data_IF_806742126638
#
_entry.id   IF_806742126638
#
_cell.length_a   1.000
_cell.length_b   1.000
_cell.length_c   1.000
_cell.angle_alpha   90.00
_cell.angle_beta   90.00
_cell.angle_gamma   90.00
#
_symmetry.space_group_name_H-M   'P 1'
#
loop_
_entity.id
_entity.type
_entity.pdbx_description
1 polymer ?
#
# COMPACT_ATOMS: atom_id res chain seq x y z
N UNK A 1 40.05 25.77 0.49
CA UNK A 1 40.42 24.72 1.25
C UNK A 1 39.34 24.22 2.40
N UNK A 2 38.17 23.22 2.02
CA UNK A 2 37.75 22.16 2.82
C UNK A 2 38.14 21.08 2.53
N UNK A 3 38.81 20.63 2.52
CA UNK A 3 39.93 19.80 2.80
C UNK A 3 39.73 18.78 3.82
N UNK A 4 38.86 17.19 3.87
CA UNK A 4 38.96 16.32 4.94
C UNK A 4 37.99 16.24 6.35
N UNK A 5 36.92 16.79 6.12
CA UNK A 5 36.09 16.92 7.33
C UNK A 5 35.62 14.98 7.37
N UNK A 6 35.62 14.44 6.39
CA UNK A 6 34.81 13.37 5.81
C UNK A 6 36.50 12.08 5.48
N UNK A 7 36.69 11.65 7.06
CA UNK A 7 38.19 10.49 7.01
C UNK A 7 37.04 9.26 5.54
N UNK A 8 37.86 8.40 5.26
CA UNK A 8 37.66 7.32 4.09
C UNK A 8 36.24 7.12 3.87
N UNK A 9 35.73 7.59 2.62
CA UNK A 9 34.34 7.91 1.93
C UNK A 9 33.55 6.20 2.71
N UNK A 10 34.06 5.25 2.20
CA UNK A 10 33.84 3.61 2.75
C UNK A 10 33.34 3.50 4.28
N UNK A 11 34.27 3.95 5.18
CA UNK A 11 34.48 4.54 6.73
C UNK A 11 33.35 4.75 7.05
N UNK A 12 32.86 6.35 6.58
CA UNK A 12 31.72 7.12 6.93
C UNK A 12 30.23 6.01 6.28
N UNK A 13 30.58 5.85 5.15
CA UNK A 13 29.34 4.78 4.75
C UNK A 13 28.83 4.01 5.80
N UNK A 14 30.13 3.01 6.23
CA UNK A 14 29.75 1.73 6.98
C UNK A 14 29.27 2.42 8.06
N UNK A 15 29.72 3.54 8.83
CA UNK A 15 29.37 4.39 10.39
C UNK A 15 27.82 4.86 10.09
N UNK A 16 27.18 5.53 9.09
CA UNK A 16 26.00 5.68 8.93
C UNK A 16 24.86 4.53 8.37
N UNK A 17 25.49 3.51 8.24
CA UNK A 17 24.78 2.37 7.85
C UNK A 17 24.43 1.40 9.46
N UNK A 18 25.03 2.31 10.77
CA UNK A 18 24.85 1.84 11.98
C UNK A 18 23.60 2.04 12.08
N UNK A 19 22.38 0.87 12.87
CA UNK A 19 21.62 1.00 13.28
C UNK A 19 22.05 1.79 15.02
N UNK A 20 21.27 2.77 15.79
CA UNK A 20 21.12 3.15 16.92
C UNK A 20 21.18 1.70 17.90
N UNK A 21 21.99 1.37 18.50
CA UNK A 21 22.17 0.66 19.49
C UNK A 21 20.98 0.09 20.29
N UNK A 22 19.93 -0.83 20.02
CA UNK A 22 18.66 -1.17 20.48
C UNK A 22 19.05 -2.56 21.50
N UNK A 23 18.54 -1.65 22.88
CA UNK A 23 18.42 -2.62 23.99
C UNK A 23 18.17 -4.09 23.63
N UNK A 24 19.03 -4.83 23.88
CA UNK A 24 18.21 -6.94 24.15
C UNK A 24 17.28 -7.37 24.42
N UNK A 25 16.50 -7.97 22.98
CA UNK A 25 15.42 -8.49 23.25
C UNK A 25 15.02 -9.22 24.66
N UNK A 26 14.05 -8.46 25.67
CA UNK A 26 13.42 -9.40 26.75
C UNK A 26 11.91 -9.99 26.57
N UNK A 27 12.32 -11.39 26.53
CA UNK A 27 10.75 -12.28 26.11
C UNK A 27 10.18 -11.79 27.70
N UNK A 28 10.28 -12.03 28.74
CA UNK A 28 9.49 -11.42 29.69
C UNK A 28 8.78 -10.38 29.63
N UNK A 29 9.11 -8.92 28.48
CA UNK A 29 8.48 -8.28 28.42
C UNK A 29 7.24 -8.18 27.42
N UNK A 30 5.69 -8.22 27.84
CA UNK A 30 4.70 -8.36 27.05
C UNK A 30 4.50 -7.51 25.80
N UNK A 31 5.01 -6.48 25.65
CA UNK A 31 4.96 -5.14 24.76
C UNK A 31 6.58 -5.65 23.91
N UNK A 32 7.23 -6.66 24.08
CA UNK A 32 9.00 -6.72 23.16
C UNK A 32 7.90 -8.06 22.23
N UNK A 33 8.50 -7.65 20.90
CA UNK A 33 7.98 -8.80 19.89
C UNK A 33 9.51 -9.25 19.45
N UNK A 34 9.53 -10.49 19.54
CA UNK A 34 10.90 -10.79 18.76
C UNK A 34 10.96 -10.87 17.49
N UNK A 35 10.04 -11.21 16.70
CA UNK A 35 9.81 -10.52 14.95
C UNK A 35 10.12 -8.95 14.85
N UNK A 36 9.83 -8.19 15.54
CA UNK A 36 10.04 -6.55 15.55
C UNK A 36 11.52 -6.69 15.36
N UNK A 37 11.82 -7.32 16.53
CA UNK A 37 13.14 -6.87 17.34
C UNK A 37 14.23 -7.14 15.72
N UNK A 38 13.97 -8.37 15.48
CA UNK A 38 14.94 -9.29 14.04
C UNK A 38 14.99 -8.04 12.75
N UNK A 39 13.19 -7.85 12.76
CA UNK A 39 13.43 -6.56 11.34
C UNK A 39 13.85 -5.35 11.60
N UNK A 40 14.07 -4.66 12.78
CA UNK A 40 14.51 -3.30 13.24
C UNK A 40 15.77 -3.54 12.87
N UNK A 41 16.65 -4.69 13.47
CA UNK A 41 18.18 -5.02 13.40
C UNK A 41 18.26 -5.52 11.96
N UNK A 42 17.70 -5.99 11.27
CA UNK A 42 18.16 -6.52 9.31
C UNK A 42 17.66 -5.18 8.94
N UNK A 43 16.98 -3.79 8.99
CA UNK A 43 16.80 -3.23 8.07
C UNK A 43 17.56 -2.23 7.41
N UNK A 44 18.74 -2.34 7.59
CA UNK A 44 19.64 -1.51 6.82
C UNK A 44 20.43 -2.30 5.98
N UNK A 45 20.42 -3.83 5.94
CA UNK A 45 20.69 -4.61 5.01
C UNK A 45 19.70 -5.04 3.92
N UNK A 46 18.38 -4.73 3.94
CA UNK A 46 17.00 -5.39 3.34
C UNK A 46 16.39 -4.37 2.65
N UNK A 47 16.27 -3.25 3.54
CA UNK A 47 15.31 -2.14 2.74
C UNK A 47 15.71 -1.51 1.83
N UNK A 48 14.88 -1.33 0.42
CA UNK A 48 14.83 -0.59 -0.43
C UNK A 48 15.43 0.70 -0.30
N UNK A 49 15.06 1.35 0.45
CA UNK A 49 15.19 2.69 0.37
C UNK A 49 17.17 2.79 0.66
N UNK A 50 17.74 1.17 1.56
CA UNK A 50 19.10 1.35 1.69
C UNK A 50 20.05 0.93 0.09
N UNK A 51 19.28 0.98 -0.38
CA UNK A 51 19.67 0.31 -2.34
C UNK A 51 20.13 1.29 -3.03
N UNK A 52 21.26 1.31 -4.01
CA UNK A 52 21.09 2.00 -5.24
C UNK A 52 19.72 1.82 -5.97
N UNK A 53 19.34 2.91 -6.35
CA UNK A 53 18.05 3.00 -7.13
C UNK A 53 18.11 2.54 -8.40
N UNK A 54 17.47 1.27 -9.39
CA UNK A 54 17.92 1.40 -10.60
C UNK A 54 17.69 2.35 -11.63
N UNK A 55 18.72 2.11 -12.75
CA UNK A 55 18.21 3.37 -13.76
C UNK A 55 16.72 2.51 -14.61
N UNK A 56 15.66 3.40 -14.08
CA UNK A 56 14.47 3.45 -14.21
C UNK A 56 14.24 3.93 -15.94
N UNK A 57 15.17 4.65 -16.54
CA UNK A 57 15.00 5.35 -18.30
C UNK A 57 15.54 4.30 -19.25
N UNK A 58 16.42 3.15 -18.54
CA UNK A 58 17.03 1.80 -19.36
C UNK A 58 16.00 1.03 -19.49
N UNK A 59 15.06 0.67 -18.58
CA UNK A 59 14.07 0.04 -18.85
C UNK A 59 12.79 0.13 -19.20
N UNK A 60 12.57 1.33 -19.72
CA UNK A 60 11.59 1.56 -20.16
C UNK A 60 11.51 0.93 -22.12
N UNK A 61 10.45 0.21 -22.32
CA UNK A 61 9.97 -0.61 -24.09
C UNK A 61 8.98 0.51 -24.27
N UNK A 62 8.92 0.98 -25.14
CA UNK A 62 7.74 1.41 -26.31
C UNK A 62 6.65 0.75 -26.64
N UNK A 63 7.03 -0.67 -26.47
CA UNK A 63 6.36 -1.64 -27.45
C UNK A 63 5.46 -2.21 -26.35
N UNK A 64 5.66 -2.21 -25.20
CA UNK A 64 5.14 -3.45 -23.91
C UNK A 64 4.20 -2.16 -23.11
N UNK A 65 3.16 -3.08 -22.49
CA UNK A 65 2.01 -2.24 -21.97
C UNK A 65 2.10 -1.83 -20.49
N UNK A 66 1.69 -0.56 -20.35
CA UNK A 66 1.95 -0.06 -19.05
C UNK A 66 1.04 -0.55 -17.88
N UNK A 67 -0.11 -1.21 -18.41
CA UNK A 67 -0.81 -1.91 -17.13
C UNK A 67 -1.32 -3.14 -17.76
N UNK A 68 -1.43 -4.42 -17.01
CA UNK A 68 -2.13 -5.63 -17.49
C UNK A 68 -3.37 -5.59 -18.10
N UNK A 69 -3.98 -5.68 -19.36
CA UNK A 69 -5.06 -5.61 -19.88
C UNK A 69 -6.22 -6.90 -19.43
N UNK A 70 -5.46 -7.93 -18.72
CA UNK A 70 -6.51 -8.53 -17.90
C UNK A 70 -6.64 -8.23 -16.28
N UNK A 71 -6.50 -6.82 -15.96
CA UNK A 71 -6.93 -6.39 -14.58
C UNK A 71 -8.01 -5.12 -15.43
N UNK A 72 -8.28 -4.69 -16.60
CA UNK A 72 -9.32 -4.01 -17.19
C UNK A 72 -10.58 -4.80 -16.70
N UNK A 73 -11.61 -4.20 -16.19
CA UNK A 73 -13.26 -4.42 -15.81
C UNK A 73 -13.29 -5.18 -16.31
N UNK A 74 -13.66 -4.42 -17.61
CA UNK A 74 -14.15 -4.39 -18.94
C UNK A 74 -13.58 -4.48 -19.95
N UNK A 75 -12.59 -5.35 -19.86
CA UNK A 75 -11.52 -5.93 -21.09
C UNK A 75 -12.25 -6.28 -22.01
N UNK A 76 -13.76 -7.32 -21.61
CA UNK A 76 -14.28 -8.16 -22.54
C UNK A 76 -15.62 -6.99 -23.35
N UNK A 77 -15.67 -5.96 -22.79
CA UNK A 77 -17.15 -5.76 -23.36
C UNK A 77 -16.96 -4.73 -24.67
N UNK A 78 -18.18 -4.85 -25.70
CA UNK A 78 -18.25 -4.72 -27.08
C UNK A 78 -17.46 -3.52 -27.23
N UNK A 79 -17.95 -2.29 -26.44
CA UNK A 79 -17.29 -0.86 -26.88
C UNK A 79 -16.20 -0.87 -26.32
N UNK A 80 -15.12 -1.73 -25.33
CA UNK A 80 -13.71 -1.61 -25.03
C UNK A 80 -13.27 -1.93 -26.24
N UNK A 81 -13.59 -3.58 -26.78
CA UNK A 81 -12.66 -3.92 -27.61
C UNK A 81 -12.45 -3.97 -29.40
N UNK A 82 -13.83 -2.94 -29.07
CA UNK A 82 -13.45 -1.77 -30.64
C UNK A 82 -12.87 -0.74 -30.68
N UNK A 83 -12.33 0.03 -29.04
CA UNK A 83 -11.56 0.72 -29.45
C UNK A 83 -10.38 0.61 -30.14
N UNK A 84 -10.06 1.72 -31.14
CA UNK A 84 -8.67 1.75 -31.79
C UNK A 84 -7.28 1.77 -30.79
N UNK A 85 -6.38 0.93 -31.03
CA UNK A 85 -5.64 0.89 -30.45
C UNK A 85 -4.51 1.91 -29.80
N UNK A 86 -4.29 2.75 -30.29
CA UNK A 86 -3.78 4.09 -29.52
C UNK A 86 -4.89 4.59 -28.12
N UNK A 87 -5.94 4.22 -28.52
CA UNK A 87 -6.76 4.49 -27.44
C UNK A 87 -6.51 3.37 -26.41
N UNK A 88 -6.59 2.08 -26.68
CA UNK A 88 -6.77 1.25 -25.79
C UNK A 88 -4.74 1.12 -24.75
N UNK A 89 -4.42 1.52 -25.53
CA UNK A 89 -3.25 1.81 -25.32
C UNK A 89 -2.66 3.41 -24.27
N UNK A 90 -3.82 3.85 -24.18
CA UNK A 90 -3.84 5.36 -23.49
C UNK A 90 -4.71 4.99 -22.32
N UNK A 91 -5.71 4.13 -22.30
CA UNK A 91 -6.44 3.66 -21.25
C UNK A 91 -5.32 2.57 -20.36
N UNK A 92 -4.39 1.62 -20.78
CA UNK A 92 -3.75 1.10 -20.04
C UNK A 92 -2.55 1.76 -19.12
N UNK A 93 -2.31 3.34 -19.90
CA UNK A 93 -1.03 3.91 -19.14
C UNK A 93 -1.72 5.00 -18.25
N UNK A 94 -3.26 5.14 -18.27
CA UNK A 94 -3.87 5.78 -16.94
C UNK A 94 -4.16 5.04 -16.28
N UNK A 95 -4.04 3.07 -16.59
CA UNK A 95 -4.57 2.20 -15.25
C UNK A 95 -3.32 2.32 -14.34
N UNK A 96 -2.00 2.31 -15.29
CA UNK A 96 -0.89 2.18 -14.46
C UNK A 96 -0.91 3.71 -13.66
N UNK A 97 -0.75 4.78 -14.10
CA UNK A 97 -1.03 5.96 -13.37
C UNK A 97 -2.02 6.18 -12.14
N UNK A 98 -3.15 5.52 -12.62
CA UNK A 98 -3.90 4.80 -11.35
C UNK A 98 -3.80 4.59 -10.32
N UNK A 99 -3.05 3.38 -10.59
CA UNK A 99 -2.43 2.74 -10.04
C UNK A 99 -1.41 3.16 -9.07
N UNK A 100 -0.76 3.79 -9.65
CA UNK A 100 0.31 4.53 -8.72
C UNK A 100 -0.41 5.63 -7.76
N UNK A 101 -1.44 6.27 -8.49
CA UNK A 101 -1.76 7.04 -7.48
C UNK A 101 -2.58 6.53 -6.32
N UNK A 102 -3.10 5.40 -6.72
CA UNK A 102 -4.01 4.59 -5.04
C UNK A 102 -2.59 4.67 -4.17
N UNK A 103 -1.42 3.95 -4.93
CA UNK A 103 -0.40 3.22 -3.90
C UNK A 103 -0.25 4.98 -2.83
N UNK A 104 0.16 5.61 -3.42
CA UNK A 104 1.00 7.23 -3.13
C UNK A 104 -0.52 7.34 -1.80
N UNK A 105 -1.36 7.33 -2.21
CA UNK A 105 -2.54 7.65 -1.84
C UNK A 105 -3.20 6.96 -0.19
N UNK A 106 -2.89 5.67 -0.75
CA UNK A 106 -2.74 4.69 0.53
C UNK A 106 -1.84 5.01 1.58
N UNK A 107 -0.45 4.86 1.12
CA UNK A 107 0.44 5.35 1.66
C UNK A 107 0.36 6.52 2.75
N UNK A 108 0.16 7.65 1.98
CA UNK A 108 0.33 8.92 2.60
C UNK A 108 -1.38 9.42 3.36
N UNK A 109 -2.35 8.87 3.28
CA UNK A 109 -3.59 9.13 4.00
C UNK A 109 -3.84 7.79 4.74
N UNK A 110 -3.65 6.60 4.92
CA UNK A 110 -3.62 5.54 5.51
C UNK A 110 -2.39 5.12 6.35
N UNK A 111 -1.52 4.55 6.29
CA UNK A 111 -0.98 3.73 6.27
C UNK A 111 0.28 4.75 7.32
N UNK A 112 1.12 5.78 6.84
CA UNK A 112 1.79 6.50 7.77
C UNK A 112 0.75 7.23 8.69
N UNK A 113 -0.09 7.52 8.17
CA UNK A 113 -1.21 7.97 10.18
C UNK A 113 -1.10 7.42 10.76
N UNK A 114 -1.64 5.65 10.57
CA UNK A 114 -1.44 5.01 11.48
C UNK A 114 -0.07 4.34 11.64
N UNK A 115 0.81 4.25 11.55
CA UNK A 115 2.04 4.19 11.71
C UNK A 115 2.99 5.30 13.06
N UNK A 116 2.16 6.51 12.65
CA UNK A 116 2.59 7.65 13.35
C UNK A 116 1.63 7.60 14.76
N UNK A 117 0.29 7.35 14.76
CA UNK A 117 -0.67 6.67 15.90
C UNK A 117 0.22 5.91 16.53
N UNK A 118 0.63 4.77 16.20
CA UNK A 118 1.63 3.94 16.74
C UNK A 118 2.94 4.04 17.36
N UNK A 119 4.05 5.30 16.70
CA UNK A 119 4.75 5.60 17.06
C UNK A 119 4.95 6.48 18.32
N UNK A 120 3.85 6.70 18.34
CA UNK A 120 3.02 7.92 19.12
C UNK A 120 2.73 6.95 20.51
N UNK A 121 2.74 5.96 20.66
CA UNK A 121 1.84 5.50 21.40
C UNK A 121 0.56 5.67 22.12
N UNK A 122 -0.14 6.10 20.92
CA UNK A 122 -1.55 6.46 20.74
C UNK A 122 -2.32 5.73 21.96
N UNK A 123 -2.33 4.25 21.67
CA UNK A 123 -3.18 3.57 22.44
C UNK A 123 -2.86 3.19 23.65
N UNK A 124 -1.65 3.60 24.45
CA UNK A 124 -0.96 3.56 25.75
C UNK A 124 -0.73 1.98 26.16
N UNK A 125 0.33 1.62 25.29
CA UNK A 125 0.45 0.34 25.05
C UNK A 125 1.99 -0.17 26.23
N UNK A 126 2.86 1.43 26.14
CA UNK A 126 3.95 1.22 26.46
C UNK A 126 5.18 0.92 25.81
N UNK A 127 4.64 1.18 24.53
CA UNK A 127 5.87 0.91 23.24
C UNK A 127 7.52 0.90 23.88
N UNK A 128 8.53 -0.10 23.80
CA UNK A 128 9.74 0.75 23.80
C UNK A 128 10.34 1.18 22.40
N UNK A 129 11.45 1.31 22.91
CA UNK A 129 12.67 1.51 21.95
C UNK A 129 12.62 0.53 20.55
N UNK A 130 12.62 -0.29 20.80
CA UNK A 130 12.79 -1.04 19.37
C UNK A 130 11.41 -1.14 18.05
N UNK A 131 10.20 -1.49 19.23
CA UNK A 131 9.05 -1.30 18.35
C UNK A 131 8.59 0.16 17.67
N UNK A 132 9.27 1.09 18.45
CA UNK A 132 9.13 2.87 17.94
C UNK A 132 9.88 2.74 16.78
N UNK A 133 10.89 2.58 16.82
CA UNK A 133 12.52 2.28 15.91
C UNK A 133 11.57 1.42 14.51
N UNK A 134 11.12 0.35 14.48
CA UNK A 134 10.09 -0.46 13.68
C UNK A 134 9.85 0.55 13.22
N UNK A 135 8.94 1.12 13.83
CA UNK A 135 7.37 1.90 13.01
C UNK A 135 8.16 2.97 12.32
N UNK A 136 8.99 3.37 13.14
CA UNK A 136 9.61 4.54 12.23
C UNK A 136 10.34 4.19 10.99
N UNK A 137 10.98 2.92 11.19
CA UNK A 137 11.72 2.92 9.81
C UNK A 137 10.32 1.96 8.62
N UNK A 138 9.37 1.66 9.06
CA UNK A 138 8.42 1.07 8.08
C UNK A 138 7.88 2.98 7.27
N UNK A 139 7.49 3.83 8.30
CA UNK A 139 7.50 4.73 8.19
C UNK A 139 8.42 5.78 6.79
N UNK A 140 9.27 5.73 6.94
CA UNK A 140 10.64 5.92 6.11
C UNK A 140 10.66 5.07 4.70
N UNK A 141 10.22 3.45 4.76
CA UNK A 141 10.33 2.89 3.73
C UNK A 141 8.89 3.19 2.74
N UNK A 142 7.49 3.52 3.61
CA UNK A 142 6.73 4.11 3.01
C UNK A 142 6.92 5.37 2.15
N UNK A 143 7.14 6.29 3.32
CA UNK A 143 7.82 7.51 2.11
C UNK A 143 8.62 7.36 0.78
N UNK A 144 9.58 6.27 0.73
CA UNK A 144 10.31 6.13 -0.40
C UNK A 144 9.61 5.47 -1.49
N UNK A 145 8.47 4.42 -0.86
CA UNK A 145 7.39 3.95 -1.91
C UNK A 145 6.91 4.90 -2.83
N UNK A 146 6.47 6.08 -2.00
CA UNK A 146 5.69 6.51 -2.64
C UNK A 146 6.25 7.77 -3.48
N UNK A 147 7.65 8.16 -2.99
CA UNK A 147 8.69 8.32 -4.02
C UNK A 147 9.03 7.73 -5.53
N UNK A 148 8.94 6.25 -5.18
CA UNK A 148 9.26 5.49 -6.37
C UNK A 148 7.92 5.32 -7.37
N UNK A 149 6.71 5.31 -6.81
CA UNK A 149 5.37 5.34 -7.81
C UNK A 149 5.63 6.90 -8.47
N UNK A 150 5.83 8.04 -7.66
CA UNK A 150 6.13 9.35 -8.39
C UNK A 150 6.60 9.18 -9.51
N UNK A 151 8.28 8.77 -9.33
CA UNK A 151 9.28 8.84 -10.36
C UNK A 151 8.67 7.87 -11.60
N UNK A 152 8.27 6.18 -11.36
CA UNK A 152 7.24 5.71 -12.24
C UNK A 152 6.20 6.15 -13.06
N UNK A 153 5.35 6.97 -12.43
CA UNK A 153 4.41 7.50 -12.97
C UNK A 153 4.78 8.86 -14.15
N UNK A 154 5.63 9.68 -13.41
CA UNK A 154 6.62 10.71 -14.22
C UNK A 154 7.25 10.17 -15.53
N UNK A 155 7.80 8.95 -15.46
CA UNK A 155 8.93 8.40 -16.53
C UNK A 155 7.69 8.06 -17.48
N UNK A 156 6.63 7.13 -17.24
CA UNK A 156 5.86 7.10 -18.40
C UNK A 156 5.30 8.42 -18.95
N UNK A 157 4.62 9.27 -18.57
CA UNK A 157 4.36 10.52 -18.83
C UNK A 157 5.42 11.02 -20.04
N UNK A 158 6.71 11.32 -19.25
CA UNK A 158 7.84 11.23 -20.54
C UNK A 158 7.91 10.72 -21.53
N UNK A 159 8.15 9.71 -21.02
CA UNK A 159 8.53 8.60 -22.11
C UNK A 159 7.39 8.11 -23.54
N UNK A 160 6.11 8.73 -23.00
CA UNK A 160 4.74 8.06 -23.60
C UNK A 160 4.94 9.67 -24.19
N UNK A 161 5.22 10.67 -23.85
CA UNK A 161 4.78 12.10 -24.37
C UNK A 161 3.47 12.56 -24.21
N UNK A 162 2.48 12.00 -23.07
CA UNK A 162 1.32 11.97 -22.72
C UNK A 162 0.86 12.77 -21.70
N UNK A 163 -0.24 13.32 -21.94
CA UNK A 163 -0.36 14.43 -20.56
C UNK A 163 -1.52 13.59 -19.88
N UNK A 164 -0.97 12.83 -18.68
CA UNK A 164 -1.87 11.75 -17.63
C UNK A 164 -1.64 12.74 -16.64
N UNK A 165 -2.89 13.14 -16.00
CA UNK A 165 -2.86 14.36 -14.77
C UNK A 165 -3.25 13.39 -14.02
N UNK A 166 -2.77 12.98 -12.95
CA UNK A 166 -3.08 12.22 -11.72
C UNK A 166 -3.93 12.57 -10.76
N UNK A 167 -3.81 13.80 -10.78
CA UNK A 167 -5.01 15.29 -10.13
C UNK A 167 -6.14 15.23 -10.42
N UNK A 168 -6.69 14.70 -11.43
CA UNK A 168 -8.08 14.55 -12.19
C UNK A 168 -8.96 13.21 -11.56
N UNK A 169 -7.58 12.25 -11.20
CA UNK A 169 -8.68 10.78 -10.81
C UNK A 169 -9.13 11.30 -9.31
N UNK A 170 -10.24 10.33 -8.63
CA UNK A 170 -10.32 10.53 -7.72
C UNK A 170 -9.59 9.37 -6.43
N UNK A 171 -9.71 10.25 -5.39
CA UNK A 171 -9.01 8.93 -4.53
C UNK A 171 -9.53 7.67 -4.31
N UNK A 172 -8.20 6.76 -4.18
CA UNK A 172 -9.49 5.25 -4.56
C UNK A 172 -10.40 4.85 -2.96
N UNK A 173 -11.25 3.44 -3.38
CA UNK A 173 -12.09 3.15 -2.12
C UNK A 173 -11.66 3.20 -0.98
N UNK A 174 -10.26 2.68 -0.75
CA UNK A 174 -9.29 2.75 0.33
C UNK A 174 -9.20 4.06 1.44
N UNK A 175 -8.80 4.96 0.66
CA UNK A 175 -8.92 6.15 1.00
C UNK A 175 -10.04 6.97 1.35
N UNK A 176 -11.14 7.15 0.59
CA UNK A 176 -12.26 7.29 0.78
C UNK A 176 -13.04 7.05 1.83
N UNK A 177 -13.03 5.55 2.01
CA UNK A 177 -13.67 4.99 3.05
C UNK A 177 -13.31 5.35 4.58
N UNK A 178 -11.65 5.28 4.59
CA UNK A 178 -11.27 5.61 5.99
C UNK A 178 -11.20 7.33 6.42
N UNK A 179 -11.71 8.28 4.95
CA UNK A 179 -11.63 9.48 5.57
C UNK A 179 -13.18 9.80 6.48
N UNK A 180 -14.23 8.72 5.70
CA UNK A 180 -15.53 9.19 6.09
C UNK A 180 -15.39 8.00 7.46
N UNK A 181 -15.10 7.23 7.39
CA UNK A 181 -15.16 6.62 8.84
C UNK A 181 -14.06 7.12 10.28
N UNK A 182 -13.58 7.53 9.23
CA UNK A 182 -12.45 8.90 10.93
C UNK A 182 -13.10 10.56 10.64
N UNK A 183 -14.38 10.79 10.12
CA UNK A 183 -14.97 12.15 9.99
C UNK A 183 -16.32 12.00 10.86
N UNK A 184 -16.72 10.34 10.87
CA UNK A 184 -18.38 9.92 11.60
C UNK A 184 -17.57 9.81 13.06
N UNK A 185 -16.08 9.60 13.63
CA UNK A 185 -16.07 8.76 14.19
C UNK A 185 -16.39 10.05 15.58
N UNK A 186 -16.73 10.10 16.91
CA UNK A 186 -17.12 10.76 17.85
C UNK A 186 -16.51 11.02 18.70
N UNK A 187 -15.30 10.04 18.90
CA UNK A 187 -13.37 10.81 19.82
C UNK A 187 -13.01 10.60 19.12
N UNK A 188 -11.77 11.14 19.14
CA UNK A 188 -10.29 10.97 19.21
C UNK A 188 -9.73 9.52 19.27
N UNK A 189 -10.14 8.29 20.11
CA UNK A 189 -10.19 7.21 20.16
C UNK A 189 -10.41 6.69 19.46
N UNK A 190 -11.57 6.63 18.97
CA UNK A 190 -12.40 6.05 17.75
C UNK A 190 -11.88 5.99 16.61
N UNK A 191 -11.62 7.27 16.01
CA UNK A 191 -10.65 7.99 15.08
C UNK A 191 -9.59 6.93 15.06
N UNK A 192 -8.65 6.95 16.56
CA UNK A 192 -7.39 6.43 16.22
C UNK A 192 -7.63 5.05 15.77
N UNK A 193 -8.48 4.19 16.35
CA UNK A 193 -9.01 2.73 16.49
C UNK A 193 -9.30 2.72 15.08
N UNK A 194 -10.17 3.59 14.02
CA UNK A 194 -10.45 3.20 12.48
C UNK A 194 -9.08 3.12 12.00
N UNK A 195 -8.21 4.05 12.18
CA UNK A 195 -6.70 4.21 11.32
C UNK A 195 -6.29 3.16 11.30
N UNK A 196 -5.80 3.03 12.47
CA UNK A 196 -5.03 1.11 13.14
C UNK A 196 -5.72 0.25 12.36
N UNK A 197 -7.03 -0.33 12.12
CA UNK A 197 -7.71 -1.16 11.53
C UNK A 197 -7.62 -1.31 10.11
N UNK A 198 -7.36 0.48 9.22
CA UNK A 198 -7.50 0.47 8.02
C UNK A 198 -5.97 0.31 7.89
N UNK A 199 -4.82 0.45 8.67
CA UNK A 199 -3.69 0.51 8.36
C UNK A 199 -3.49 -0.89 8.16
N UNK A 200 -3.95 -1.99 9.69
CA UNK A 200 -3.59 -3.27 9.54
C UNK A 200 -4.38 -3.56 8.58
N UNK A 201 -5.46 -3.44 7.88
CA UNK A 201 -5.58 -4.13 6.58
C UNK A 201 -5.00 -3.72 5.14
N UNK A 202 -4.52 -2.53 4.90
CA UNK A 202 -3.74 -1.67 4.17
C UNK A 202 -1.85 -2.75 3.94
N UNK A 203 -1.42 -3.10 5.26
CA UNK A 203 -0.74 -3.43 5.08
C UNK A 203 -0.19 -4.69 4.68
N UNK A 204 -1.50 -5.77 4.96
CA UNK A 204 -1.10 -7.06 5.48
C UNK A 204 -1.78 -7.80 4.23
N UNK A 205 -2.69 -6.38 3.22
CA UNK A 205 -3.39 -7.06 2.17
C UNK A 205 -2.58 -6.60 0.65
N UNK A 206 -1.51 -5.05 1.02
CA UNK A 206 -0.78 -5.01 -0.22
C UNK A 206 0.01 -5.63 -0.84
N UNK A 207 0.95 -6.52 -0.52
CA UNK A 207 1.48 -7.67 -1.27
C UNK A 207 0.48 -8.42 -2.27
N UNK A 208 -0.73 -8.32 -2.06
CA UNK A 208 -1.59 -8.90 -3.07
C UNK A 208 -1.75 -8.34 -3.86
N UNK A 209 -2.31 -7.01 -3.57
CA UNK A 209 -2.35 -5.56 -4.95
C UNK A 209 -0.77 -5.70 -5.36
N UNK A 210 0.34 -5.62 -5.00
CA UNK A 210 1.57 -5.44 -5.82
C UNK A 210 1.48 -6.57 -6.38
N UNK A 211 1.19 -7.50 -6.01
CA UNK A 211 1.18 -9.32 -6.71
C UNK A 211 0.32 -9.06 -8.40
N UNK A 212 -0.90 -8.19 -8.27
CA UNK A 212 -1.29 -8.53 -9.68
C UNK A 212 -0.70 -8.22 -10.98
N UNK A 213 0.74 -6.79 -10.82
CA UNK A 213 1.53 -6.27 -11.18
C UNK A 213 2.86 -7.12 -11.63
N UNK A 214 2.88 -8.28 -11.00
CA UNK A 214 4.54 -9.07 -10.94
C UNK A 214 4.59 -10.19 -12.24
N UNK A 215 3.22 -11.03 -12.05
CA UNK A 215 3.10 -12.07 -13.34
C UNK A 215 3.13 -12.11 -14.58
N UNK A 216 2.87 -10.52 -15.48
CA UNK A 216 2.79 -10.37 -16.78
C UNK A 216 4.03 -10.35 -17.48
N UNK A 217 4.77 -10.90 -17.99
CA UNK A 217 6.09 -10.47 -18.55
C UNK A 217 5.78 -9.73 -19.80
N UNK A 218 4.69 -9.00 -20.40
CA UNK A 218 4.30 -8.58 -21.49
C UNK A 218 3.71 -7.00 -20.57
N UNK A 219 3.89 -6.67 -19.42
CA UNK A 219 4.11 -6.03 -18.89
C UNK A 219 5.00 -4.73 -19.29
N UNK A 220 5.31 -3.85 -19.04
CA UNK A 220 6.45 -2.72 -18.74
C UNK A 220 7.47 -2.88 -18.01
N UNK A 221 8.61 -3.11 -18.36
CA UNK A 221 10.00 -3.24 -16.75
C UNK A 221 10.10 -2.66 -16.25
N UNK A 222 10.10 -1.47 -16.39
CA UNK A 222 9.82 -0.34 -15.09
C UNK A 222 8.92 -0.46 -14.60
N UNK A 223 7.98 -0.37 -14.88
CA UNK A 223 6.23 -0.62 -13.48
C UNK A 223 6.41 -1.89 -13.15
N UNK A 224 6.84 -3.04 -13.46
CA UNK A 224 7.40 -4.21 -12.83
C UNK A 224 8.18 -4.19 -11.76
N UNK A 225 9.54 -3.88 -12.42
CA UNK A 225 10.76 -3.40 -11.43
C UNK A 225 9.81 -2.47 -10.18
N UNK A 226 9.42 -1.17 -10.27
CA UNK A 226 9.18 -0.38 -9.28
C UNK A 226 8.13 -1.30 -8.18
N UNK A 227 7.57 -2.39 -9.00
CA UNK A 227 5.95 -3.08 -7.95
C UNK A 227 6.91 -3.87 -7.02
N UNK A 228 7.80 -5.14 -7.75
CA UNK A 228 8.75 -6.09 -7.29
C UNK A 228 9.37 -5.26 -6.42
N UNK A 229 10.30 -4.15 -6.59
CA UNK A 229 10.83 -3.53 -5.15
C UNK A 229 10.05 -2.63 -4.37
N UNK A 230 9.04 -2.75 -4.38
CA UNK A 230 7.99 -2.22 -3.18
C UNK A 230 7.36 -3.04 -2.59
N UNK A 231 7.23 -3.99 -3.17
CA UNK A 231 6.59 -5.56 -2.42
C UNK A 231 7.72 -5.84 -1.98
N UNK A 232 8.60 -6.20 -1.95
CA UNK A 232 9.99 -6.46 -0.94
C UNK A 232 9.96 -5.99 0.18
N UNK A 233 9.54 -4.74 0.28
CA UNK A 233 9.78 -4.46 1.80
C UNK A 233 8.63 -4.61 2.72
N UNK A 234 7.07 -4.92 1.82
CA UNK A 234 5.50 -4.73 2.53
C UNK A 234 5.75 -6.52 2.86
N UNK A 235 6.45 -7.18 2.89
CA UNK A 235 6.75 -8.50 3.71
C UNK A 235 7.21 -8.25 5.34
N UNK A 236 7.77 -7.31 5.48
CA UNK A 236 8.15 -6.98 6.76
C UNK A 236 7.13 -6.12 7.08
N UNK A 237 6.58 -5.02 6.28
CA UNK A 237 5.28 -3.90 7.24
C UNK A 237 4.57 -4.73 7.40
N UNK A 238 4.05 -5.81 6.83
CA UNK A 238 3.23 -6.19 6.86
C UNK A 238 3.08 -7.44 8.58
N UNK A 239 4.46 -7.84 8.94
CA UNK A 239 5.26 -8.71 10.37
C UNK A 239 4.41 -7.25 11.16
N UNK A 240 5.40 -6.12 10.75
CA UNK A 240 5.53 -5.01 11.97
C UNK A 240 3.44 -4.75 12.30
N UNK A 241 3.05 -4.68 11.63
CA UNK A 241 1.88 -4.33 11.78
C UNK A 241 0.68 -4.94 12.51
N UNK A 242 1.04 -6.10 11.54
CA UNK A 242 0.17 -7.91 12.84
C UNK A 242 0.66 -7.68 13.85
N UNK A 243 2.19 -7.34 14.67
CA UNK A 243 2.36 -7.54 15.85
C UNK A 243 2.05 -6.69 16.77
N UNK A 244 2.29 -5.11 16.08
CA UNK A 244 1.77 -4.42 16.32
C UNK A 244 -0.01 -3.68 17.19
N UNK A 245 -0.60 -4.50 15.99
CA UNK A 245 -2.02 -4.68 16.47
C UNK A 245 -2.40 -6.07 17.50
N UNK A 246 -1.62 -7.09 17.46
CA UNK A 246 -1.30 -7.46 18.90
C UNK A 246 -1.46 -7.21 20.09
N UNK A 247 -0.17 -6.50 20.05
CA UNK A 247 -0.13 -5.88 21.68
C UNK A 247 -0.90 -5.09 21.54
N UNK A 248 -1.90 -4.05 20.96
CA UNK A 248 -2.35 -3.11 21.07
C UNK A 248 -3.77 -3.82 21.63
N UNK A 249 -4.41 -4.48 21.00
CA UNK A 249 -5.80 -5.64 21.01
C UNK A 249 -5.70 -6.14 22.09
N UNK A 250 -4.71 -6.31 23.20
CA UNK A 250 -4.40 -7.42 24.35
C UNK A 250 -5.01 -5.71 25.45
N UNK A 251 -4.69 -4.94 24.97
CA UNK A 251 -5.15 -4.00 25.82
C UNK A 251 -6.34 -3.09 25.67
N UNK A 252 -7.43 -3.45 24.75
CA UNK A 252 -8.26 -2.62 24.39
C UNK A 252 -9.60 -3.35 25.36
N UNK A 253 -10.34 -2.69 25.60
CA UNK A 253 -11.68 -3.12 26.26
C UNK A 253 -12.78 -3.44 25.05
N UNK A 254 -13.66 -3.99 25.76
CA UNK A 254 -15.18 -4.57 25.12
C UNK A 254 -15.11 -3.76 23.64
N UNK A 255 -15.41 -2.18 23.98
CA UNK A 255 -16.36 -1.36 23.19
C UNK A 255 -15.01 -1.03 21.78
N UNK A 256 -14.24 -0.62 22.36
CA UNK A 256 -13.07 -0.39 21.99
C UNK A 256 -12.29 -1.93 20.55
N UNK A 257 -12.38 -3.16 21.18
CA UNK A 257 -12.26 -4.14 20.07
C UNK A 257 -13.49 -4.48 18.94
N UNK A 258 -14.62 -4.14 20.24
CA UNK A 258 -15.84 -4.33 18.36
C UNK A 258 -15.74 -2.87 17.22
N UNK A 259 -14.96 -1.83 18.02
CA UNK A 259 -15.22 -0.95 17.03
C UNK A 259 -13.81 -1.26 16.28
N UNK A 260 -12.85 -1.83 16.59
CA UNK A 260 -11.80 -1.95 15.64
C UNK A 260 -12.25 -3.15 14.37
N UNK A 261 -12.56 -4.25 14.82
CA UNK A 261 -13.04 -5.35 14.73
C UNK A 261 -14.21 -5.11 13.10
N UNK A 262 -14.70 -3.74 13.78
CA UNK A 262 -15.58 -3.64 12.54
C UNK A 262 -15.33 -2.65 11.24
N UNK A 263 -14.13 -1.80 11.97
CA UNK A 263 -12.97 -0.82 11.22
C UNK A 263 -12.38 -2.25 10.16
N UNK A 264 -11.75 -3.14 10.77
CA UNK A 264 -11.03 -4.35 10.01
C UNK A 264 -12.27 -4.65 8.80
N UNK A 265 -13.12 -4.69 9.13
CA UNK A 265 -14.51 -5.54 7.84
C UNK A 265 -14.72 -4.05 6.79
N UNK A 266 -14.71 -3.06 7.08
CA UNK A 266 -14.67 -1.86 6.05
C UNK A 266 -13.37 -1.51 5.28
N UNK A 267 -12.49 -2.20 6.04
CA UNK A 267 -11.31 -1.88 5.60
C UNK A 267 -10.74 -2.72 4.36
N UNK A 268 -11.25 -4.04 4.51
CA UNK A 268 -11.23 -5.00 3.98
C UNK A 268 -12.11 -4.50 2.62
N UNK A 269 -13.38 -4.63 2.65
CA UNK A 269 -14.15 -4.47 2.04
C UNK A 269 -13.88 -2.93 0.64
N UNK A 270 -13.37 -2.02 1.28
CA UNK A 270 -12.73 -1.08 0.67
C UNK A 270 -11.29 -1.57 0.04
N UNK A 271 -10.28 -2.06 0.22
CA UNK A 271 -9.18 -2.20 -0.28
C UNK A 271 -9.24 -3.33 -1.13
N UNK A 272 -10.27 -4.27 -1.24
CA UNK A 272 -10.92 -5.52 -2.01
C UNK A 272 -11.30 -5.13 -3.47
N UNK A 273 -12.15 -3.84 -3.33
CA UNK A 273 -13.16 -3.13 -4.41
C UNK A 273 -12.37 -2.68 -5.16
N UNK A 274 -13.08 -3.07 -6.37
CA UNK A 274 -12.87 -2.13 -7.82
C UNK A 274 -12.93 -0.98 -7.76
N UNK A 275 -12.08 -0.23 -8.37
CA UNK A 275 -12.80 1.41 -7.77
C UNK A 275 -13.02 1.75 -9.25
N UNK A 276 -14.77 1.57 -9.57
CA UNK A 276 -15.63 2.04 -10.76
C UNK A 276 -15.40 3.42 -10.87
N UNK A 277 -15.10 4.59 -9.41
CA UNK A 277 -15.04 5.96 -10.08
C UNK A 277 -13.49 6.51 -10.93
N UNK A 278 -12.74 5.88 -10.65
CA UNK A 278 -11.29 5.68 -11.48
C UNK A 278 -11.34 5.78 -12.61
N UNK A 279 -12.34 4.48 -13.09
CA UNK A 279 -12.62 3.54 -14.48
C UNK A 279 -13.43 4.64 -15.29
N UNK A 280 -14.48 5.27 -14.65
CA UNK A 280 -15.35 5.96 -15.10
C UNK A 280 -14.73 7.34 -15.87
N UNK A 281 -13.62 8.11 -14.53
CA UNK A 281 -12.86 9.20 -14.57
C UNK A 281 -11.82 9.22 -16.05
N UNK A 282 -11.10 7.69 -16.09
CA UNK A 282 -10.39 7.91 -17.27
C UNK A 282 -11.03 7.49 -18.83
N UNK A 283 -12.36 6.78 -18.98
CA UNK A 283 -13.01 6.83 -20.02
C UNK A 283 -13.59 7.82 -20.21
N UNK A 284 -14.00 9.21 -19.68
CA UNK A 284 -14.39 10.40 -19.77
C UNK A 284 -13.26 10.86 -20.41
N UNK A 285 -11.90 11.09 -19.46
CA UNK A 285 -11.08 11.85 -20.00
C UNK A 285 -10.31 11.55 -21.55
N UNK A 286 -10.83 9.99 -21.98
CA UNK A 286 -9.95 9.35 -22.93
C UNK A 286 -11.70 9.89 -24.53
N UNK A 287 -12.37 10.31 -23.65
CA UNK A 287 -13.87 10.43 -24.93
C UNK A 287 -14.26 9.56 -25.06
N UNK A 288 -14.35 8.07 -24.11
CA UNK A 288 -14.71 7.22 -24.77
C UNK A 288 -16.52 6.95 -25.15
N UNK A 289 -16.55 6.59 -26.33
CA UNK A 289 -18.49 6.69 -26.49
C UNK A 289 -19.04 5.83 -25.66
N UNK A 290 -20.13 5.70 -24.87
CA UNK A 290 -20.51 4.70 -23.92
C UNK A 290 -19.93 4.22 -22.74
N UNK A 291 -18.59 5.31 -22.27
CA UNK A 291 -18.20 4.93 -21.13
C UNK A 291 -19.02 4.59 -19.97
N UNK A 292 -20.18 5.26 -19.93
CA UNK A 292 -21.28 5.50 -18.72
C UNK A 292 -21.85 3.72 -18.83
N UNK A 293 -21.97 3.09 -19.90
CA UNK A 293 -22.72 1.69 -19.93
C UNK A 293 -21.40 0.56 -19.95
N UNK A 294 -20.30 0.95 -20.36
CA UNK A 294 -19.18 0.61 -19.80
C UNK A 294 -19.24 -0.14 -18.07
N UNK A 295 -18.89 1.23 -17.33
CA UNK A 295 -18.64 0.89 -16.31
C UNK A 295 -19.77 0.85 -15.42
N UNK A 296 -20.87 0.94 -15.93
CA UNK A 296 -22.26 0.52 -14.77
C UNK A 296 -22.62 -1.23 -15.70
N UNK A 297 -22.22 -1.67 -16.72
CA UNK A 297 -22.12 -2.93 -16.99
C UNK A 297 -21.01 -3.93 -15.92
N UNK A 298 -19.73 -3.14 -16.22
CA UNK A 298 -19.04 -4.18 -15.53
C UNK A 298 -19.11 -3.40 -13.88
N UNK A 299 -19.99 -2.84 -13.08
CA UNK A 299 -20.28 -2.58 -11.97
C UNK A 299 -21.24 -3.70 -11.26
N UNK A 300 -21.68 -3.84 -12.46
CA UNK A 300 -23.28 -5.23 -12.30
C UNK A 300 -22.68 -6.37 -12.01
N UNK A 301 -21.58 -6.87 -12.41
CA UNK A 301 -20.60 -8.01 -12.30
C UNK A 301 -20.36 -8.17 -11.39
N UNK A 302 -20.58 -9.35 -10.42
CA UNK A 302 -20.57 -9.64 -9.20
C UNK A 302 -18.76 -10.08 -9.33
N UNK A 303 -18.26 -10.96 -10.55
CA UNK A 303 -17.19 -11.37 -10.46
C UNK A 303 -15.80 -10.12 -11.09
N UNK A 304 -16.86 -9.13 -10.86
CA UNK A 304 -15.67 -7.65 -11.29
C UNK A 304 -15.46 -6.86 -10.04
N UNK A 305 -15.92 -7.10 -9.23
CA UNK A 305 -16.27 -6.18 -8.33
C UNK A 305 -15.32 -5.80 -7.02
N UNK A 306 -14.28 -7.65 -7.24
CA UNK A 306 -13.04 -7.56 -6.25
C UNK A 306 -12.01 -7.21 -7.31
N UNK A 307 -11.23 -6.27 -6.98
CA UNK A 307 -9.45 -6.55 -7.92
C UNK A 307 -8.79 -7.33 -6.93
N UNK A 308 -8.87 -7.07 -5.59
CA UNK A 308 -8.25 -8.40 -4.88
C UNK A 308 -8.56 -9.47 -3.95
N UNK A 309 -8.37 -10.44 -4.45
CA UNK A 309 -9.25 -11.49 -4.09
C UNK A 309 -8.78 -12.57 -2.52
N UNK A 310 -7.30 -12.22 -2.31
CA UNK A 310 -6.63 -12.93 -1.61
C UNK A 310 -6.48 -12.19 -0.31
N UNK A 311 -7.38 -12.52 0.70
CA UNK A 311 -7.30 -11.87 2.20
C UNK A 311 -6.53 -12.49 2.95
N UNK A 312 -5.59 -13.98 2.80
CA UNK A 312 -5.10 -15.01 3.55
C UNK A 312 -4.52 -14.22 4.92
N UNK A 313 -3.62 -13.35 4.47
CA UNK A 313 -2.70 -12.39 5.31
C UNK A 313 -3.60 -11.96 6.91
N UNK A 314 -4.46 -11.20 6.41
CA UNK A 314 -5.20 -10.51 7.33
C UNK A 314 -6.29 -11.61 7.88
N UNK A 315 -7.33 -12.48 7.37
CA UNK A 315 -7.72 -13.69 7.73
C UNK A 315 -6.38 -14.15 9.01
N UNK A 316 -5.46 -14.83 8.58
CA UNK A 316 -4.83 -15.59 9.52
C UNK A 316 -4.47 -14.59 10.64
N UNK A 317 -4.12 -13.33 10.98
CA UNK A 317 -4.04 -12.35 11.78
C UNK A 317 -5.12 -12.51 12.66
N UNK A 318 -6.96 -12.37 12.26
CA UNK A 318 -7.99 -12.91 13.06
C UNK A 318 -7.77 -14.17 13.76
N UNK A 319 -7.60 -15.09 12.78
CA UNK A 319 -7.39 -16.34 13.40
C UNK A 319 -6.30 -16.28 14.25
N UNK A 320 -5.18 -15.65 14.67
CA UNK A 320 -4.51 -15.36 15.72
C UNK A 320 -4.88 -14.89 16.80
N UNK A 321 -5.58 -13.90 16.67
CA UNK A 321 -5.86 -12.88 18.04
C UNK A 321 -7.78 -14.02 18.15
N UNK A 322 -7.75 -15.31 17.93
CA UNK A 322 -9.17 -15.71 18.12
C UNK A 322 -10.67 -15.20 17.89
N UNK A 323 -10.48 -13.85 17.02
CA UNK A 323 -11.63 -12.99 16.90
C UNK A 323 -12.45 -13.23 15.32
N UNK A 324 -11.50 -14.16 14.46
CA UNK A 324 -12.10 -14.00 12.72
C UNK A 324 -13.59 -14.41 12.88
N UNK A 325 -14.62 -15.12 13.79
CA UNK A 325 -15.58 -15.12 13.96
C UNK A 325 -16.45 -13.90 14.06
N UNK A 326 -15.64 -12.72 14.66
CA UNK A 326 -16.32 -11.73 15.29
C UNK A 326 -16.06 -9.94 14.61
N UNK A 327 -15.22 -10.87 13.55
CA UNK A 327 -15.18 -9.70 12.47
C UNK A 327 -16.26 -9.96 11.58
N UNK A 328 -17.15 -8.67 11.24
CA UNK A 328 -18.36 -8.73 10.68
C UNK A 328 -17.54 -8.87 9.16
N UNK A 329 -17.31 -9.78 8.35
CA UNK A 329 -16.65 -9.89 7.06
C UNK A 329 -16.87 -11.09 6.98
N UNK A 330 -17.69 -11.55 5.74
CA UNK A 330 -17.78 -12.53 4.80
C UNK A 330 -16.65 -13.28 4.36
N UNK A 331 -15.62 -14.08 4.73
CA UNK A 331 -14.33 -14.59 4.54
C UNK A 331 -14.92 -15.59 3.30
N UNK A 332 -14.40 -14.89 1.87
CA UNK A 332 -14.48 -16.02 0.80
C UNK A 332 -13.23 -16.93 0.77
#
# INVERSE_FOLDING_TARGET
>A
MIDNAFGDEAAVHEELLRLPSLPPFDPADPVESAIISSLAGSWPRRAVVKRPEPDLDDLFDAEKADYPESLIPFRDHDVFTRLDEPVRRRILAWAWIAYNKNVMDVEQYVVNPGFRLLSQDAFGTGLGDTLTVATMQAMVDEQYHTLMHLNASALTRRRRGWDLPERRLPYGPTVRRHQQAVDAAETPRESALVSLAFTTVAETSISSYLGLMTDDEDLQPVNRATVVLHRRDEYCHSSIAGELLKIVFERLDGDDRRLLLAGLADGLEAFRSNDFSTWSAVLDHERVRGAHRIVADAAHDSGRRNLVQDCTAIRRLCDDLGVTEEVPYEWS
#
